data_IF_958520941420
#
_entry.id   IF_958520941420
#
_cell.length_a   1.000
_cell.length_b   1.000
_cell.length_c   1.000
_cell.angle_alpha   90.00
_cell.angle_beta   90.00
_cell.angle_gamma   90.00
#
_symmetry.space_group_name_H-M   'P 1'
#
loop_
_entity.id
_entity.type
_entity.pdbx_description
1 polymer ?
#
# COMPACT_ATOMS: atom_id res chain seq x y z
N UNK A 1 29.05 62.19 -0.44
CA UNK A 1 28.63 61.79 -1.53
C UNK A 1 27.66 61.49 -1.84
N UNK A 2 26.57 61.41 -2.46
CA UNK A 2 25.32 61.69 -3.21
C UNK A 2 24.02 61.17 -2.77
N UNK A 3 22.96 61.80 -2.48
CA UNK A 3 21.72 61.70 -2.44
C UNK A 3 21.13 62.15 -4.16
N UNK A 4 20.03 61.67 -4.56
CA UNK A 4 18.66 61.73 -4.22
C UNK A 4 18.10 60.44 -4.60
N UNK A 5 16.50 59.71 -3.61
CA UNK A 5 15.09 59.80 -3.67
C UNK A 5 14.60 59.17 -5.36
N UNK A 6 13.16 58.12 -4.83
CA UNK A 6 12.41 58.13 -5.39
C UNK A 6 11.80 58.21 -6.70
N UNK A 7 11.27 57.90 -7.40
CA UNK A 7 9.63 58.00 -7.45
C UNK A 7 8.99 56.81 -7.62
N UNK A 8 7.49 56.99 -6.90
CA UNK A 8 6.33 55.96 -7.56
C UNK A 8 5.67 56.12 -8.47
N UNK A 9 5.14 55.61 -9.01
CA UNK A 9 4.07 55.64 -10.27
C UNK A 9 2.83 54.63 -9.81
N UNK A 10 1.69 54.87 -10.18
CA UNK A 10 0.13 53.92 -10.51
C UNK A 10 0.00 54.07 -11.83
N UNK A 11 -1.42 53.36 -11.73
CA UNK A 11 -1.99 52.96 -12.70
C UNK A 11 -1.76 52.13 -13.89
N UNK A 12 -2.49 51.34 -14.47
CA UNK A 12 -3.48 51.50 -15.14
C UNK A 12 -4.17 50.22 -15.33
N UNK A 13 -5.98 50.62 -14.56
CA UNK A 13 -7.00 49.10 -15.47
C UNK A 13 -6.90 49.25 -16.77
N UNK A 14 -7.06 47.82 -17.53
CA UNK A 14 -8.03 47.64 -18.81
C UNK A 14 -8.72 46.55 -18.10
N UNK A 15 -10.17 46.62 -17.89
CA UNK A 15 -11.18 46.11 -18.48
C UNK A 15 -11.58 45.72 -19.47
N UNK A 16 -11.68 44.63 -20.62
CA UNK A 16 -12.45 44.29 -21.43
C UNK A 16 -13.53 43.14 -21.34
N UNK A 17 -14.57 44.19 -21.17
CA UNK A 17 -16.08 43.32 -21.54
C UNK A 17 -16.56 42.91 -23.13
N UNK A 18 -16.29 41.83 -22.94
CA UNK A 18 -17.81 41.14 -23.72
C UNK A 18 -17.46 41.53 -25.43
N UNK A 19 -17.71 40.32 -26.26
CA UNK A 19 -18.89 40.21 -27.19
C UNK A 19 -19.47 38.23 -27.33
N UNK A 20 -20.92 38.67 -27.05
CA UNK A 20 -21.38 37.51 -27.17
C UNK A 20 -21.91 37.78 -28.61
N UNK A 21 -22.12 36.80 -29.77
CA UNK A 21 -22.84 36.87 -30.52
C UNK A 21 -24.40 36.37 -30.51
N UNK A 22 -24.87 36.59 -30.64
CA UNK A 22 -26.84 36.20 -30.84
C UNK A 22 -27.13 34.90 -31.78
N UNK A 23 -28.23 34.23 -31.63
CA UNK A 23 -28.73 33.38 -32.14
C UNK A 23 -29.46 34.13 -33.38
N UNK A 24 -29.84 32.93 -34.26
CA UNK A 24 -30.58 32.91 -35.36
C UNK A 24 -30.62 31.69 -35.63
N UNK A 25 -31.68 30.61 -35.78
CA UNK A 25 -33.67 30.62 -36.29
C UNK A 25 -33.85 29.75 -37.24
N UNK A 26 -34.60 28.88 -36.48
CA UNK A 26 -35.49 27.62 -37.56
C UNK A 26 -35.34 27.52 -38.74
N UNK A 27 -36.02 26.31 -38.57
CA UNK A 27 -36.94 25.30 -39.27
C UNK A 27 -36.62 23.86 -39.67
N UNK A 28 -37.39 23.24 -39.47
CA UNK A 28 -37.64 21.69 -39.69
C UNK A 28 -37.81 20.35 -38.87
N UNK A 29 -39.16 20.18 -38.74
CA UNK A 29 -39.85 19.11 -38.24
C UNK A 29 -39.99 17.72 -39.39
N UNK A 30 -40.52 16.69 -39.26
CA UNK A 30 -39.83 15.28 -38.54
C UNK A 30 -39.35 14.39 -39.21
N UNK A 31 -38.29 13.50 -39.06
CA UNK A 31 -38.16 12.15 -39.33
C UNK A 31 -38.20 11.19 -38.12
N UNK A 32 -39.18 10.64 -38.62
CA UNK A 32 -39.57 9.31 -37.80
C UNK A 32 -38.62 8.02 -37.79
N UNK A 33 -37.75 7.64 -36.98
CA UNK A 33 -37.07 6.29 -36.93
C UNK A 33 -37.17 6.04 -35.41
N UNK A 34 -37.73 4.99 -34.94
CA UNK A 34 -38.05 4.74 -33.56
C UNK A 34 -36.40 4.02 -33.77
N UNK A 35 -35.42 4.29 -32.43
CA UNK A 35 -34.85 3.39 -32.44
C UNK A 35 -35.52 2.72 -30.67
N UNK A 36 -35.94 2.05 -31.01
CA UNK A 36 -36.24 1.02 -29.79
C UNK A 36 -34.90 0.92 -28.69
N UNK A 37 -35.34 1.76 -27.60
CA UNK A 37 -34.56 1.28 -26.40
C UNK A 37 -34.94 -0.18 -26.10
N UNK A 38 -34.66 -0.69 -26.51
CA UNK A 38 -33.96 -2.66 -25.65
C UNK A 38 -33.79 -2.24 -24.04
N UNK A 39 -34.50 -1.34 -23.12
CA UNK A 39 -34.26 -1.86 -21.79
C UNK A 39 -34.23 -3.37 -21.70
N UNK A 40 -33.61 -3.84 -21.50
CA UNK A 40 -33.10 -5.38 -21.32
C UNK A 40 -33.14 -5.14 -19.64
N UNK A 41 -34.61 -5.30 -19.19
CA UNK A 41 -35.31 -5.87 -18.33
C UNK A 41 -34.71 -6.92 -17.62
N UNK A 42 -33.70 -6.11 -16.86
CA UNK A 42 -33.39 -7.03 -15.79
C UNK A 42 -33.73 -7.48 -14.68
N UNK A 43 -34.60 -8.85 -15.00
CA UNK A 43 -35.36 -9.47 -14.82
C UNK A 43 -35.02 -9.66 -13.28
N UNK A 44 -35.70 -9.42 -12.32
CA UNK A 44 -35.16 -9.52 -10.90
C UNK A 44 -34.84 -11.53 -10.43
N UNK A 45 -34.00 -11.55 -9.69
CA UNK A 45 -33.12 -12.62 -10.17
C UNK A 45 -34.45 -13.41 -9.23
N UNK A 46 -34.78 -14.84 -9.53
CA UNK A 46 -35.19 -15.64 -8.62
C UNK A 46 -34.64 -15.59 -7.02
N UNK A 47 -36.11 -15.90 -6.14
CA UNK A 47 -35.18 -15.65 -4.34
C UNK A 47 -34.18 -16.62 -4.12
N UNK A 48 -34.36 -17.79 -4.74
CA UNK A 48 -33.57 -19.04 -4.68
C UNK A 48 -31.93 -18.41 -5.42
N UNK A 49 -32.14 -18.08 -6.67
CA UNK A 49 -31.08 -17.60 -7.37
C UNK A 49 -29.94 -16.67 -6.45
N UNK A 50 -30.49 -15.37 -5.64
CA UNK A 50 -29.96 -14.43 -5.23
C UNK A 50 -29.82 -15.11 -3.70
N UNK A 51 -30.15 -15.94 -2.90
CA UNK A 51 -29.68 -16.71 -1.56
C UNK A 51 -28.53 -17.60 -1.99
N UNK A 52 -28.27 -17.95 -3.18
CA UNK A 52 -27.32 -19.28 -3.59
C UNK A 52 -26.48 -18.09 -3.49
N UNK A 53 -26.14 -16.89 -4.76
CA UNK A 53 -25.34 -15.80 -4.98
C UNK A 53 -24.99 -15.57 -3.54
N UNK A 54 -25.47 -15.11 -2.38
CA UNK A 54 -25.42 -14.49 -1.33
C UNK A 54 -24.71 -14.70 -0.67
N UNK A 55 -25.19 -16.47 -0.52
CA UNK A 55 -24.29 -17.88 0.19
C UNK A 55 -23.11 -17.61 -0.02
N UNK A 56 -22.64 -17.60 -1.63
CA UNK A 56 -21.32 -17.66 -2.17
C UNK A 56 -20.90 -16.64 -1.99
N UNK A 57 -21.34 -15.36 -2.23
CA UNK A 57 -20.45 -14.37 -1.99
C UNK A 57 -20.14 -14.21 -0.71
N UNK A 58 -20.90 -14.24 0.61
CA UNK A 58 -20.87 -14.14 2.06
C UNK A 58 -19.95 -15.65 2.31
N UNK A 59 -19.62 -16.72 1.89
CA UNK A 59 -18.79 -17.69 2.12
C UNK A 59 -17.68 -17.25 1.51
N UNK A 60 -17.28 -16.57 0.34
CA UNK A 60 -15.79 -16.42 -0.18
C UNK A 60 -15.48 -15.06 0.96
N UNK A 61 -16.16 -13.94 1.42
CA UNK A 61 -15.59 -12.98 2.40
C UNK A 61 -15.52 -13.61 3.69
N UNK A 62 -16.36 -14.22 4.46
CA UNK A 62 -15.74 -14.70 5.25
C UNK A 62 -14.34 -15.97 5.44
N UNK A 63 -14.37 -16.28 4.33
CA UNK A 63 -13.06 -17.44 4.19
C UNK A 63 -12.21 -16.48 4.12
N UNK A 64 -12.28 -15.33 3.41
CA UNK A 64 -11.37 -14.49 2.89
C UNK A 64 -11.05 -13.93 4.49
N UNK A 65 -11.54 -13.48 5.33
CA UNK A 65 -11.83 -13.02 6.82
C UNK A 65 -11.16 -13.53 7.43
N UNK A 66 -11.24 -15.02 7.61
CA UNK A 66 -11.05 -16.24 8.32
C UNK A 66 -8.97 -16.37 8.04
N UNK A 67 -8.91 -16.03 6.77
CA UNK A 67 -7.08 -16.77 6.26
C UNK A 67 -7.33 -15.17 6.48
N UNK A 68 -7.14 -14.28 6.41
CA UNK A 68 -6.32 -12.48 7.52
C UNK A 68 -6.06 -13.08 8.76
N UNK A 69 -7.29 -13.30 9.98
CA UNK A 69 -7.22 -13.20 11.37
C UNK A 69 -6.12 -14.65 11.55
N UNK A 70 -6.06 -15.56 10.75
CA UNK A 70 -5.41 -16.81 10.82
C UNK A 70 -4.10 -16.78 10.85
N UNK A 71 -3.78 -15.90 9.40
CA UNK A 71 -2.16 -15.33 8.85
C UNK A 71 -1.82 -14.85 10.08
N UNK A 72 -2.58 -13.29 10.57
CA UNK A 72 -2.05 -12.30 11.58
C UNK A 72 -1.60 -12.77 12.31
N UNK A 73 -2.99 -13.93 13.14
CA UNK A 73 -2.62 -14.27 14.15
C UNK A 73 -1.32 -14.94 14.49
N UNK A 74 -0.93 -15.97 13.50
CA UNK A 74 0.39 -16.90 13.21
C UNK A 74 1.46 -15.95 13.70
N UNK A 75 1.16 -14.54 13.10
CA UNK A 75 2.37 -13.14 13.16
C UNK A 75 2.58 -12.83 14.46
N UNK A 76 1.49 -12.76 15.24
CA UNK A 76 1.41 -12.05 16.38
C UNK A 76 1.74 -13.39 17.67
N UNK A 77 1.64 -14.36 17.12
CA UNK A 77 1.91 -15.70 18.51
C UNK A 77 3.55 -16.21 17.86
N UNK A 78 4.05 -15.83 16.95
CA UNK A 78 5.47 -15.99 16.43
C UNK A 78 6.49 -14.65 16.20
N UNK A 79 6.07 -13.51 17.27
CA UNK A 79 6.55 -12.24 16.89
C UNK A 79 7.89 -12.41 17.35
N UNK A 80 8.25 -13.26 18.67
CA UNK A 80 9.71 -13.07 19.00
C UNK A 80 10.86 -13.77 18.10
N UNK A 81 10.60 -14.70 17.11
CA UNK A 81 10.96 -15.33 16.07
C UNK A 81 11.66 -14.21 15.21
N UNK A 82 10.47 -13.33 14.76
CA UNK A 82 11.17 -12.16 13.55
C UNK A 82 11.33 -10.91 14.10
N UNK A 83 10.82 -10.79 15.25
CA UNK A 83 11.09 -8.74 15.77
C UNK A 83 12.78 -9.06 15.64
N UNK A 84 12.99 -7.71 15.65
CA UNK A 84 14.30 -6.74 15.68
C UNK A 84 14.82 -7.25 17.21
N UNK A 85 15.96 -7.78 17.27
CA UNK A 85 16.64 -8.04 18.62
C UNK A 85 17.05 -6.58 19.55
N UNK A 86 16.52 -5.53 19.06
CA UNK A 86 16.66 -4.38 19.90
C UNK A 86 15.24 -4.32 20.58
N UNK A 87 14.49 -4.92 20.38
CA UNK A 87 12.95 -4.77 20.91
C UNK A 87 13.15 -6.25 22.18
N UNK A 88 13.86 -7.05 21.72
CA UNK A 88 13.73 -8.34 22.68
C UNK A 88 14.33 -7.90 24.17
N UNK A 89 15.21 -7.24 24.18
CA UNK A 89 15.65 -6.58 25.46
C UNK A 89 14.79 -6.43 26.05
N UNK A 90 13.75 -5.68 26.01
CA UNK A 90 12.30 -5.13 27.08
C UNK A 90 11.71 -6.35 26.70
N UNK A 91 11.48 -7.36 26.24
CA UNK A 91 10.72 -8.68 26.04
C UNK A 91 11.65 -10.01 26.91
N UNK A 92 12.68 -9.79 26.81
CA UNK A 92 13.00 -10.79 27.92
C UNK A 92 12.79 -10.75 29.32
N UNK A 93 12.26 -9.77 29.73
CA UNK A 93 11.59 -9.56 31.62
C UNK A 93 10.48 -10.29 31.60
N UNK A 94 9.67 -10.45 30.32
CA UNK A 94 8.36 -11.24 30.07
C UNK A 94 8.58 -12.54 29.86
N UNK A 95 9.59 -12.85 29.34
CA UNK A 95 9.94 -14.36 28.14
C UNK A 95 10.40 -15.10 29.70
N UNK A 96 11.04 -15.19 30.74
CA UNK A 96 11.60 -15.74 32.34
C UNK A 96 12.15 -17.13 31.12
N UNK A 97 11.98 -17.86 31.81
CA UNK A 97 12.61 -19.41 31.19
C UNK A 97 11.81 -20.24 29.73
N UNK A 98 10.92 -19.48 29.82
CA UNK A 98 10.21 -19.96 28.18
C UNK A 98 10.70 -19.12 26.58
N UNK A 99 12.01 -19.18 26.37
CA UNK A 99 12.88 -18.99 25.53
C UNK A 99 13.19 -19.93 24.67
N UNK A 100 12.90 -19.73 23.53
CA UNK A 100 12.81 -20.51 22.57
C UNK A 100 11.54 -21.65 22.52
N UNK A 101 10.93 -21.89 22.84
CA UNK A 101 10.22 -22.74 22.60
C UNK A 101 8.45 -22.05 22.19
N UNK A 102 8.12 -22.43 20.65
CA UNK A 102 6.24 -21.88 20.41
C UNK A 102 5.45 -22.95 21.02
N UNK A 103 5.08 -22.32 21.96
CA UNK A 103 3.89 -22.75 22.94
C UNK A 103 2.48 -21.67 23.08
N UNK A 104 1.26 -22.05 23.59
CA UNK A 104 -0.07 -21.46 23.92
C UNK A 104 0.79 -20.51 25.26
N UNK A 105 1.91 -21.04 25.93
CA UNK A 105 2.36 -19.48 26.94
C UNK A 105 2.90 -18.46 26.09
N UNK A 106 3.98 -18.92 25.12
CA UNK A 106 4.72 -17.80 24.50
C UNK A 106 3.45 -17.16 23.58
N UNK A 107 3.03 -17.61 23.39
CA UNK A 107 1.79 -16.90 22.28
C UNK A 107 1.31 -15.76 23.08
N UNK A 108 0.76 -15.90 24.19
CA UNK A 108 0.14 -15.17 25.36
C UNK A 108 0.77 -14.17 25.63
N UNK A 109 2.04 -14.16 25.98
CA UNK A 109 3.34 -13.52 26.50
C UNK A 109 3.49 -12.36 25.25
N UNK A 110 3.64 -12.96 24.01
CA UNK A 110 3.31 -12.22 22.61
C UNK A 110 2.53 -11.26 22.68
N UNK A 111 1.03 -11.58 22.87
CA UNK A 111 -0.07 -10.63 22.70
C UNK A 111 0.06 -9.50 23.71
N UNK A 112 0.36 -9.83 25.42
CA UNK A 112 0.79 -9.22 26.03
C UNK A 112 1.74 -7.89 26.03
N UNK A 113 2.88 -8.49 25.39
CA UNK A 113 3.65 -7.73 25.12
C UNK A 113 3.62 -6.54 23.95
N UNK A 114 2.85 -6.75 22.90
CA UNK A 114 2.09 -6.57 21.89
C UNK A 114 0.87 -5.36 22.15
N UNK A 115 0.34 -5.80 23.31
CA UNK A 115 -0.49 -5.06 23.72
C UNK A 115 0.19 -3.42 24.57
N UNK A 116 1.28 -3.41 25.42
CA UNK A 116 1.90 -3.10 25.85
C UNK A 116 2.93 -1.89 25.55
N UNK A 117 3.60 -2.36 24.13
CA UNK A 117 4.24 -1.69 22.95
C UNK A 117 3.08 -0.83 22.12
N UNK A 118 1.69 -0.85 22.92
CA UNK A 118 0.94 -0.05 21.86
C UNK A 118 0.41 -0.60 20.59
N UNK A 119 0.51 -1.83 20.49
CA UNK A 119 0.12 -2.91 18.98
C UNK A 119 -0.84 -3.76 20.00
N UNK A 120 -2.10 -3.05 20.27
CA UNK A 120 -3.30 -4.22 20.58
C UNK A 120 -3.70 -4.86 19.68
N UNK A 121 -4.55 -6.09 19.89
CA UNK A 121 -5.00 -6.34 18.52
C UNK A 121 -6.43 -5.33 17.86
N UNK A 122 -6.34 -5.29 16.68
CA UNK A 122 -7.03 -4.43 16.15
C UNK A 122 -8.47 -5.09 16.10
N UNK A 123 -9.60 -4.48 15.91
CA UNK A 123 -11.00 -4.72 15.80
C UNK A 123 -11.22 -5.47 14.64
N UNK A 124 -12.10 -6.24 14.60
CA UNK A 124 -12.51 -7.33 13.59
C UNK A 124 -12.50 -6.47 12.21
N UNK A 125 -12.86 -5.17 11.94
CA UNK A 125 -13.78 -4.61 10.78
C UNK A 125 -12.75 -3.82 10.41
N UNK A 126 -11.16 -3.67 10.87
CA UNK A 126 -10.03 -3.51 10.53
C UNK A 126 -9.31 -4.83 9.65
N UNK A 127 -9.86 -6.09 9.66
CA UNK A 127 -9.86 -6.62 8.38
C UNK A 127 -10.32 -7.19 7.35
N UNK A 128 -11.50 -6.53 7.60
CA UNK A 128 -11.94 -5.91 5.81
C UNK A 128 -11.69 -5.17 4.86
N UNK A 129 -10.43 -4.33 5.98
CA UNK A 129 -9.34 -3.74 4.70
C UNK A 129 -8.69 -4.65 4.02
N UNK A 130 -8.15 -3.96 2.66
CA UNK A 130 -7.28 -4.79 1.68
C UNK A 130 -5.92 -4.66 2.80
N UNK A 131 -5.76 -3.52 3.44
CA UNK A 131 -4.17 -3.58 4.44
C UNK A 131 -3.81 -4.81 5.39
N UNK A 132 -5.29 -5.44 5.17
CA UNK A 132 -5.04 -6.74 6.32
C UNK A 132 -4.39 -8.01 5.61
N UNK A 133 -4.35 -7.95 4.30
CA UNK A 133 -4.14 -9.25 3.75
C UNK A 133 -1.99 -8.53 3.63
N UNK A 134 -1.69 -7.95 3.92
CA UNK A 134 0.08 -8.05 4.07
C UNK A 134 0.15 -7.93 5.26
N UNK A 135 -0.35 -7.71 6.47
CA UNK A 135 -0.45 -8.42 7.84
C UNK A 135 -0.72 -9.69 8.25
N UNK A 136 -1.28 -10.51 7.09
CA UNK A 136 -1.97 -11.73 6.98
C UNK A 136 -0.48 -12.80 6.54
N UNK A 137 0.25 -12.19 5.25
CA UNK A 137 1.26 -12.95 4.76
C UNK A 137 2.29 -13.44 5.54
N UNK A 138 3.20 -14.94 5.76
CA UNK A 138 4.42 -15.15 6.10
C UNK A 138 5.26 -13.64 6.24
N UNK A 139 6.18 -13.56 7.11
CA UNK A 139 6.87 -12.44 7.29
C UNK A 139 7.74 -11.95 6.45
N UNK A 140 8.44 -13.57 5.61
CA UNK A 140 9.35 -12.86 4.30
C UNK A 140 8.18 -12.49 3.33
N UNK A 141 7.30 -12.92 3.04
CA UNK A 141 6.52 -12.09 1.84
C UNK A 141 5.85 -11.06 2.00
N UNK A 142 5.31 -10.89 3.60
CA UNK A 142 5.48 -9.64 4.04
C UNK A 142 6.42 -8.64 3.45
N UNK A 143 7.82 -8.91 4.32
CA UNK A 143 8.84 -8.15 3.43
C UNK A 143 9.15 -7.75 2.05
N UNK A 144 8.96 -8.39 1.35
CA UNK A 144 8.81 -8.50 -0.39
C UNK A 144 7.70 -8.16 -0.85
N UNK A 145 6.45 -7.76 -0.34
CA UNK A 145 5.51 -6.50 -0.31
C UNK A 145 6.24 -5.04 0.24
N UNK A 146 6.41 -5.35 1.18
CA UNK A 146 6.70 -3.92 1.27
C UNK A 146 8.17 -3.45 0.10
N UNK A 147 8.92 -4.36 -0.08
CA UNK A 147 9.96 -4.19 -1.11
C UNK A 147 9.31 -3.46 -2.16
N UNK A 148 8.17 -4.55 -2.69
CA UNK A 148 7.11 -4.16 -3.76
C UNK A 148 6.69 -3.00 -3.88
N UNK A 149 6.08 -2.18 -2.58
CA UNK A 149 5.79 -0.73 -2.50
C UNK A 149 6.71 0.45 -2.48
N UNK A 150 8.01 0.00 -2.41
CA UNK A 150 9.01 0.68 -2.44
C UNK A 150 9.64 0.95 -4.17
N UNK A 151 9.58 -0.52 -4.49
CA UNK A 151 10.29 -0.13 -5.90
C UNK A 151 9.32 0.32 -6.65
N UNK A 152 7.17 0.31 -6.78
CA UNK A 152 6.15 1.18 -7.54
C UNK A 152 6.85 2.34 -7.15
N UNK A 153 6.82 3.10 -6.06
CA UNK A 153 7.52 4.58 -5.61
C UNK A 153 8.82 4.31 -6.70
N UNK A 154 9.95 4.09 -6.61
CA UNK A 154 11.10 3.91 -7.50
C UNK A 154 10.87 3.60 -9.02
N UNK A 155 9.71 3.20 -9.53
CA UNK A 155 9.65 3.19 -10.50
C UNK A 155 10.26 3.78 -11.84
N UNK A 156 10.55 4.92 -11.43
CA UNK A 156 11.44 5.90 -12.69
C UNK A 156 12.60 5.66 -12.65
N UNK A 157 13.35 4.85 -11.46
CA UNK A 157 14.47 4.55 -11.50
C UNK A 157 14.83 2.98 -11.82
N UNK A 158 13.90 1.88 -12.08
CA UNK A 158 13.77 0.35 -12.24
C UNK A 158 13.55 0.52 -14.19
N UNK A 159 13.29 1.54 -14.84
CA UNK A 159 13.59 1.73 -16.17
C UNK A 159 14.81 2.04 -16.83
N UNK A 160 16.13 1.85 -16.16
CA UNK A 160 17.25 1.53 -16.28
C UNK A 160 18.17 0.71 -15.39
N UNK A 161 17.19 -0.18 -14.90
CA UNK A 161 17.65 -1.39 -13.72
C UNK A 161 16.90 -2.34 -15.10
N UNK A 162 18.27 -2.43 -16.17
CA UNK A 162 18.03 -3.52 -17.46
C UNK A 162 18.84 -4.31 -17.45
N UNK A 163 19.71 -4.96 -16.76
CA UNK A 163 20.86 -5.37 -16.90
C UNK A 163 20.24 -6.91 -16.31
N UNK A 164 20.96 -7.86 -16.11
CA UNK A 164 21.06 -8.88 -15.13
C UNK A 164 21.05 -9.15 -14.07
N UNK A 165 21.91 -8.62 -13.93
CA UNK A 165 22.41 -8.54 -11.82
C UNK A 165 21.36 -7.61 -11.26
N UNK A 166 20.98 -6.64 -11.59
CA UNK A 166 19.80 -5.72 -11.11
C UNK A 166 18.57 -6.38 -11.01
N UNK A 167 18.75 -7.43 -12.30
CA UNK A 167 17.19 -7.90 -12.48
C UNK A 167 17.09 -9.23 -10.87
N UNK A 168 18.25 -9.95 -11.41
CA UNK A 168 18.75 -11.07 -9.94
C UNK A 168 17.97 -10.75 -8.71
N UNK A 169 19.00 -9.24 -8.55
CA UNK A 169 18.95 -8.22 -7.08
C UNK A 169 17.46 -8.56 -6.90
N UNK A 170 16.52 -7.48 -7.88
CA UNK A 170 14.94 -7.04 -7.40
C UNK A 170 14.05 -8.37 -7.46
N UNK A 171 14.87 -9.33 -7.85
CA UNK A 171 13.60 -10.89 -7.86
C UNK A 171 14.45 -11.72 -6.59
N UNK A 172 15.13 -11.28 -5.95
CA UNK A 172 15.56 -11.84 -4.25
C UNK A 172 15.03 -10.98 -3.62
N UNK A 173 14.44 -9.56 -3.83
CA UNK A 173 13.71 -8.50 -2.62
C UNK A 173 12.26 -9.31 -2.74
N UNK A 174 11.98 -9.58 -4.14
CA UNK A 174 10.72 -9.99 -3.95
C UNK A 174 9.97 -11.33 -3.93
N UNK A 175 10.93 -12.44 -4.26
CA UNK A 175 10.60 -13.66 -3.96
C UNK A 175 10.49 -14.37 -5.00
N UNK A 176 9.79 -15.25 -4.47
CA UNK A 176 9.49 -16.71 -5.53
C UNK A 176 8.49 -15.82 -6.80
N UNK A 177 7.68 -15.11 -6.71
CA UNK A 177 6.96 -14.34 -8.09
C UNK A 177 8.11 -12.99 -8.35
N UNK A 178 9.00 -13.05 -8.01
CA UNK A 178 9.53 -11.30 -8.21
C UNK A 178 9.77 -11.02 -9.73
N UNK A 179 9.62 -12.03 -10.79
CA UNK A 179 9.71 -11.37 -12.00
C UNK A 179 8.26 -11.41 -12.86
N UNK A 180 7.64 -11.61 -12.04
CA UNK A 180 6.41 -11.20 -12.31
C UNK A 180 5.61 -9.61 -11.99
N UNK A 181 6.27 -9.63 -10.44
CA UNK A 181 6.24 -8.63 -10.00
C UNK A 181 6.57 -7.26 -10.61
N UNK A 182 8.12 -7.51 -10.94
CA UNK A 182 9.13 -6.37 -11.80
C UNK A 182 8.49 -6.26 -13.34
N UNK A 183 8.03 -7.10 -13.94
CA UNK A 183 6.83 -7.23 -15.05
C UNK A 183 5.83 -6.27 -14.79
N UNK A 184 5.09 -6.28 -14.01
CA UNK A 184 4.06 -5.13 -13.51
C UNK A 184 4.37 -3.98 -13.38
N UNK A 185 5.39 -3.49 -12.79
CA UNK A 185 6.57 -2.41 -12.29
C UNK A 185 6.91 -1.66 -13.13
N UNK A 186 7.40 -2.06 -14.41
CA UNK A 186 7.92 -1.54 -15.55
C UNK A 186 6.66 -1.40 -16.53
N UNK A 187 5.41 -2.14 -16.67
CA UNK A 187 4.40 -1.99 -17.12
C UNK A 187 3.53 -0.11 -16.46
N UNK A 188 3.30 -0.25 -15.35
CA UNK A 188 2.58 0.75 -14.64
C UNK A 188 3.55 1.97 -14.67
N UNK A 189 2.37 3.00 -15.66
CA UNK A 189 2.60 4.61 -16.10
C UNK A 189 3.24 5.44 -14.78
N UNK A 190 3.39 6.80 -15.17
CA UNK A 190 3.16 7.68 -14.28
C UNK A 190 4.18 7.44 -13.27
N UNK A 191 5.42 7.40 -13.10
CA UNK A 191 6.46 7.70 -12.17
C UNK A 191 6.53 8.81 -11.69
N UNK A 192 6.66 9.07 -9.86
CA UNK A 192 7.09 9.85 -9.69
C UNK A 192 8.39 10.40 -10.12
N UNK A 193 8.84 11.61 -10.03
CA UNK A 193 9.74 11.73 -10.00
C UNK A 193 10.81 12.20 -8.78
N UNK A 194 11.49 11.13 -8.80
CA UNK A 194 12.37 11.12 -7.63
C UNK A 194 13.84 11.49 -8.15
N UNK A 195 13.86 11.85 -8.96
CA UNK A 195 15.43 12.92 -9.19
C UNK A 195 15.90 13.69 -8.80
N UNK A 196 14.56 14.51 -7.95
CA UNK A 196 14.53 15.45 -6.99
C UNK A 196 14.72 14.93 -5.67
N UNK A 197 14.34 14.03 -5.31
CA UNK A 197 14.72 13.21 -4.05
C UNK A 197 15.62 12.85 -3.38
N UNK A 198 16.16 12.60 -4.75
CA UNK A 198 17.58 12.04 -4.53
C UNK A 198 19.01 13.09 -4.55
N UNK A 199 18.54 14.49 -5.78
CA UNK A 199 19.54 15.62 -5.34
C UNK A 199 19.08 16.39 -3.98
N UNK A 200 18.09 16.36 -3.74
CA UNK A 200 17.63 18.02 -2.30
C UNK A 200 17.43 16.94 -1.84
N UNK A 201 17.30 15.65 -1.46
CA UNK A 201 16.76 15.20 0.00
C UNK A 201 17.50 13.91 0.32
N UNK A 202 18.41 13.39 -0.16
CA UNK A 202 19.24 13.05 -0.25
C UNK A 202 18.98 11.13 -0.03
N UNK A 203 17.94 10.96 -0.82
CA UNK A 203 17.17 9.93 -1.49
C UNK A 203 18.50 8.96 -1.98
N UNK A 204 18.81 7.70 -1.37
CA UNK A 204 19.85 7.03 -1.65
C UNK A 204 19.06 5.81 -3.23
N UNK A 205 20.34 6.08 -3.95
CA UNK A 205 19.45 5.12 -5.46
C UNK A 205 19.76 3.64 -5.34
N UNK A 206 18.78 2.68 -5.11
CA UNK A 206 18.21 1.40 -5.66
C UNK A 206 19.68 0.68 -5.30
N UNK A 207 20.81 0.81 -6.13
CA UNK A 207 21.87 -0.25 -5.80
C UNK A 207 22.85 -0.16 -4.27
N UNK A 208 22.51 0.62 -3.95
CA UNK A 208 23.11 0.99 -2.43
C UNK A 208 22.23 0.58 -1.09
N UNK A 209 20.52 0.31 -1.35
CA UNK A 209 20.09 -0.47 -0.57
C UNK A 209 19.97 -2.00 -0.70
N UNK A 210 19.60 -2.58 0.81
CA UNK A 210 19.53 -3.61 0.76
C UNK A 210 18.01 -3.95 1.05
N UNK A 211 17.61 -5.41 1.23
CA UNK A 211 16.48 -5.97 1.51
C UNK A 211 15.78 -4.96 2.55
N UNK A 212 16.16 -5.12 3.88
CA UNK A 212 15.62 -4.91 4.99
C UNK A 212 15.22 -3.60 4.73
N UNK A 213 16.31 -2.62 4.14
CA UNK A 213 16.33 -1.21 4.48
C UNK A 213 15.25 -0.66 2.87
N UNK A 214 15.09 -1.62 2.16
CA UNK A 214 14.11 -1.37 1.34
C UNK A 214 12.82 -1.82 1.63
N UNK A 215 12.58 -2.39 2.43
CA UNK A 215 11.27 -2.68 3.03
C UNK A 215 11.26 -1.88 4.15
N UNK A 216 12.15 -1.25 4.70
CA UNK A 216 11.34 -0.02 5.28
C UNK A 216 11.00 1.05 4.67
N UNK A 217 12.06 1.21 3.70
CA UNK A 217 11.12 2.69 2.95
C UNK A 217 9.81 1.92 2.42
N UNK A 218 9.54 1.26 2.05
CA UNK A 218 7.82 0.28 1.29
C UNK A 218 6.81 0.71 2.87
N UNK A 219 7.42 0.22 4.46
CA UNK A 219 6.51 0.62 5.44
C UNK A 219 6.27 1.69 5.62
N UNK A 220 7.11 2.89 5.43
CA UNK A 220 7.15 4.19 5.77
C UNK A 220 5.83 5.01 4.97
N UNK A 221 6.45 4.57 3.59
CA UNK A 221 5.25 4.44 2.43
C UNK A 221 3.77 4.19 2.81
N UNK A 222 3.37 3.12 3.61
CA UNK A 222 2.61 2.93 3.95
C UNK A 222 1.90 3.91 5.05
N UNK A 223 2.62 3.68 5.77
CA UNK A 223 2.35 4.48 6.96
C UNK A 223 2.39 6.02 6.69
N UNK A 224 3.00 6.34 6.01
CA UNK A 224 2.67 8.17 5.16
C UNK A 224 1.49 7.91 4.30
N UNK A 225 0.85 6.94 3.63
CA UNK A 225 -0.59 6.90 3.25
C UNK A 225 -1.77 6.72 4.29
N UNK A 226 -1.48 6.62 5.86
CA UNK A 226 -2.25 6.50 6.50
C UNK A 226 -2.47 5.42 7.21
N UNK A 227 -2.05 4.23 6.99
CA UNK A 227 -2.28 2.04 6.76
C UNK A 227 -1.56 2.11 7.99
N UNK A 228 -1.01 2.36 8.42
CA UNK A 228 0.03 1.97 10.06
C UNK A 228 -0.15 2.25 11.28
N UNK A 229 -1.32 2.64 10.87
CA UNK A 229 -1.60 3.55 12.71
C UNK A 229 -2.10 2.63 13.55
N UNK A 230 -1.94 2.15 14.78
CA UNK A 230 -1.85 1.44 15.92
C UNK A 230 -3.08 0.83 15.89
N UNK A 231 -4.15 0.57 15.25
CA UNK A 231 -4.98 -0.01 15.41
C UNK A 231 -5.14 -0.95 14.18
N UNK A 232 -4.11 -0.81 13.19
CA UNK A 232 -4.10 -1.53 11.81
C UNK A 232 -3.82 -2.41 11.94
N UNK A 233 -4.04 -3.59 10.99
CA UNK A 233 -3.03 -5.04 10.92
C UNK A 233 -1.34 -4.59 10.41
N UNK A 234 -1.38 -3.89 9.48
CA UNK A 234 0.09 -3.42 9.56
C UNK A 234 0.42 -2.85 10.67
N UNK A 235 0.41 -2.51 11.68
CA UNK A 235 1.28 -1.80 12.55
C UNK A 235 2.25 -2.79 12.94
N UNK A 236 1.56 -4.17 12.93
CA UNK A 236 2.44 -5.34 13.45
C UNK A 236 4.05 -5.57 12.78
N UNK A 237 4.29 -5.29 11.21
CA UNK A 237 5.01 -5.25 11.20
C UNK A 237 6.24 -4.59 11.51
N UNK A 238 6.04 -3.24 12.05
CA UNK A 238 7.00 -2.26 12.26
C UNK A 238 7.98 -2.73 13.03
N UNK A 239 7.55 -3.99 13.70
CA UNK A 239 8.31 -4.30 15.17
C UNK A 239 9.82 -5.41 13.82
N UNK A 240 9.94 -5.54 13.15
CA UNK A 240 10.72 -6.07 12.43
C UNK A 240 11.98 -5.63 11.84
N UNK A 241 12.13 -4.06 12.08
CA UNK A 241 13.08 -2.68 12.36
C UNK A 241 12.98 -2.80 13.78
N UNK A 242 14.47 -1.95 14.32
CA UNK A 242 15.27 -1.38 15.15
C UNK A 242 13.73 -0.24 16.14
N UNK A 243 13.60 -0.20 17.41
CA UNK A 243 12.70 0.70 18.03
C UNK A 243 13.15 1.68 17.45
N UNK A 244 14.54 2.25 17.34
CA UNK A 244 14.87 3.79 16.90
C UNK A 244 15.04 4.15 15.56
N UNK A 245 14.53 3.11 14.80
CA UNK A 245 14.47 3.51 13.56
C UNK A 245 13.51 4.94 12.58
N UNK A 246 14.44 5.51 12.05
CA UNK A 246 13.96 6.64 11.97
C UNK A 246 13.18 6.66 10.12
N UNK A 247 11.90 7.16 9.76
CA UNK A 247 11.77 7.31 8.49
C UNK A 247 12.52 8.33 7.45
N UNK A 248 12.86 7.14 6.47
CA UNK A 248 13.55 8.32 5.56
C UNK A 248 13.10 9.77 5.00
N UNK A 249 14.12 10.42 5.15
CA UNK A 249 14.16 12.59 5.53
C UNK A 249 13.54 12.34 4.37
N UNK A 250 13.62 12.15 2.75
CA UNK A 250 13.18 12.45 1.36
C UNK A 250 11.44 11.66 1.83
N UNK A 251 11.14 11.52 2.58
CA UNK A 251 9.83 10.65 2.62
C UNK A 251 8.63 12.30 3.03
N UNK A 252 9.48 13.53 4.01
CA UNK A 252 9.07 14.55 4.16
C UNK A 252 8.64 16.07 3.20
N UNK A 253 9.44 15.41 2.09
CA UNK A 253 9.18 16.24 0.60
C UNK A 253 8.25 15.80 -0.32
N UNK A 254 7.74 14.38 0.22
CA UNK A 254 6.30 13.94 -0.49
C UNK A 254 4.64 14.18 -0.55
N UNK A 255 4.28 14.37 -1.24
CA UNK A 255 2.57 14.24 -0.73
C UNK A 255 1.52 13.28 -0.33
N UNK A 256 1.39 13.35 0.81
CA UNK A 256 1.03 12.13 1.31
C UNK A 256 -0.82 11.73 0.84
N UNK A 257 -1.42 12.86 0.03
CA UNK A 257 -2.57 12.56 -0.52
C UNK A 257 -2.44 11.13 -1.99
N UNK A 258 -1.25 11.70 -2.66
CA UNK A 258 -0.87 10.49 -3.57
C UNK A 258 -0.74 9.36 -3.64
N UNK A 259 -0.05 8.92 -1.98
CA UNK A 259 0.43 8.06 -1.49
C UNK A 259 -0.78 6.77 -1.23
N UNK A 260 -2.00 7.36 -0.85
CA UNK A 260 -3.03 6.36 -1.04
C UNK A 260 -3.19 5.19 -1.93
N UNK A 261 -3.60 6.00 -3.08
CA UNK A 261 -3.63 5.46 -4.36
C UNK A 261 -2.91 4.28 -4.83
N UNK A 262 -1.43 4.71 -4.64
CA UNK A 262 -0.45 3.84 -4.72
C UNK A 262 -0.74 2.38 -3.96
N UNK A 263 -0.86 2.68 -2.41
CA UNK A 263 -0.69 1.75 -1.95
C UNK A 263 -1.81 0.68 -2.18
N UNK A 264 -3.11 1.11 -2.24
CA UNK A 264 -3.85 0.54 -3.00
C UNK A 264 -3.73 -0.47 -4.45
N UNK A 265 -3.30 0.14 -4.89
CA UNK A 265 -2.69 -0.51 -6.37
C UNK A 265 -1.63 -1.35 -6.03
N UNK A 266 -0.63 -1.60 -4.89
CA UNK A 266 0.33 -2.38 -4.88
C UNK A 266 -0.57 -3.72 -4.20
N UNK A 267 -1.38 -2.85 -3.27
CA UNK A 267 -2.29 -4.33 -2.14
C UNK A 267 -3.53 -5.28 -3.10
N UNK A 268 -3.71 -4.64 -4.07
CA UNK A 268 -5.15 -4.95 -4.65
C UNK A 268 -3.90 -6.08 -6.01
N UNK A 269 -2.74 -5.95 -6.36
CA UNK A 269 -1.84 -7.04 -6.61
C UNK A 269 -1.11 -8.39 -5.72
N UNK A 270 -0.81 -8.35 -4.28
CA UNK A 270 -0.69 -9.36 -3.45
C UNK A 270 -0.93 -10.39 -3.89
N UNK A 271 -2.34 -10.76 -4.23
CA UNK A 271 -2.55 -12.17 -4.39
C UNK A 271 -1.72 -12.67 -6.19
N UNK A 272 -1.57 -11.36 -6.66
CA UNK A 272 -1.14 -11.91 -7.90
C UNK A 272 0.21 -12.99 -7.21
N UNK A 273 0.74 -12.17 -6.61
CA UNK A 273 2.36 -12.54 -5.94
C UNK A 273 2.72 -13.25 -5.02
N UNK A 274 2.21 -13.11 -3.62
CA UNK A 274 2.34 -14.40 -2.89
C UNK A 274 1.21 -14.48 -1.87
N UNK A 275 -0.17 -14.54 -2.96
CA UNK A 275 -0.63 -15.83 -2.44
C UNK A 275 -0.43 -17.09 -3.20
N UNK A 276 -0.54 -18.19 -2.68
CA UNK A 276 -0.88 -19.80 -3.10
C UNK A 276 -2.23 -19.24 -3.61
N UNK A 277 -2.41 -19.43 -4.82
CA UNK A 277 -3.42 -20.13 -5.66
C UNK A 277 -3.89 -21.53 -4.96
N UNK A 278 -4.64 -21.82 -3.77
CA UNK A 278 -5.00 -22.90 -3.74
C UNK A 278 -5.83 -23.05 -4.83
N UNK A 279 -5.43 -23.68 -6.12
CA UNK A 279 -6.29 -24.53 -7.40
C UNK A 279 -7.29 -25.27 -6.52
N UNK A 280 -8.37 -25.28 -5.72
CA UNK A 280 -9.49 -26.32 -5.48
C UNK A 280 -9.61 -27.15 -6.53
N UNK A 281 -8.99 -28.12 -6.54
CA UNK A 281 -8.88 -29.59 -7.47
C UNK A 281 -10.35 -30.27 -6.54
N UNK A 282 -11.37 -29.60 -7.09
CA UNK A 282 -12.41 -30.50 -7.03
C UNK A 282 -12.52 -31.74 -8.04
#
# INVERSE_FOLDING_TARGET
>A
MARPARPARAAMRRRRRGRSPRSAGCSGRPCRAGRRVDAARTMPLSPRDQTMRDIERYGSVATTLAARLTGYERNRGALFAWMDPGWLHDALAMLGDARGVASPHTSRIAHAWLAAAGCPPPPLDAFRCESAALAALPIEDALGALCLRALHFRRAELRYWVDRDSREQIAGWLGRRGFAALRWLIEVGNPPGIDRLMRDHGMAPLGELDMPTLAWEGFCLFAHAGWCDASSPLALLRFVWRRDAQPPVWLGACDAAGHRDDAMQVVARLPDFYQEQTWSSG
#
